data_IF_529815174806
#
_entry.id   IF_529815174806
#
_cell.length_a   1.000
_cell.length_b   1.000
_cell.length_c   1.000
_cell.angle_alpha   90.00
_cell.angle_beta   90.00
_cell.angle_gamma   90.00
#
_symmetry.space_group_name_H-M   'P 1'
#
loop_
_entity.id
_entity.type
_entity.pdbx_description
1 polymer ?
#
# COMPACT_ATOMS: atom_id res chain seq x y z
N UNK A 1 -18.11 -14.25 -8.16
CA UNK A 1 -18.41 -13.52 -7.07
C UNK A 1 -17.38 -12.76 -6.71
N UNK A 2 -15.92 -13.21 -6.81
CA UNK A 2 -14.88 -12.28 -5.54
C UNK A 2 -14.75 -11.09 -6.61
N UNK A 3 -15.00 -10.55 -7.84
CA UNK A 3 -14.63 -10.07 -8.86
C UNK A 3 -16.22 -9.02 -8.50
N UNK A 4 -17.37 -9.27 -8.16
CA UNK A 4 -18.46 -8.40 -8.07
C UNK A 4 -18.49 -7.67 -6.69
N UNK A 5 -17.85 -8.77 -5.46
CA UNK A 5 -17.71 -7.97 -4.61
C UNK A 5 -16.49 -6.52 -4.10
N UNK A 6 -15.56 -7.06 -5.41
CA UNK A 6 -14.67 -5.64 -5.67
C UNK A 6 -15.09 -4.59 -6.51
N UNK A 7 -15.99 -4.51 -7.32
CA UNK A 7 -16.71 -4.05 -7.62
C UNK A 7 -17.62 -3.00 -7.17
N UNK A 8 -18.54 -3.94 -6.44
CA UNK A 8 -19.70 -2.77 -5.21
C UNK A 8 -18.54 -2.29 -3.98
N UNK A 9 -17.15 -2.72 -3.83
CA UNK A 9 -16.57 -2.30 -2.86
C UNK A 9 -15.70 -0.63 -3.60
N UNK A 10 -16.07 -0.56 -5.08
CA UNK A 10 -15.67 0.45 -6.03
C UNK A 10 -14.09 0.46 -5.68
N UNK A 11 -13.71 -0.83 -5.78
CA UNK A 11 -11.95 -0.58 -5.89
C UNK A 11 -11.41 -0.51 -7.15
N UNK A 12 -10.19 0.22 -6.99
CA UNK A 12 -9.32 1.01 -8.21
C UNK A 12 -9.09 -0.48 -9.01
N UNK A 13 -9.20 -0.91 -10.37
CA UNK A 13 -8.93 -2.21 -10.77
C UNK A 13 -7.23 -1.33 -11.94
N UNK A 14 -6.38 -2.17 -11.50
CA UNK A 14 -5.32 -1.31 -12.05
C UNK A 14 -4.94 -2.51 -13.39
N UNK A 15 -4.95 -2.37 -14.62
CA UNK A 15 -4.42 -2.81 -15.82
C UNK A 15 -2.54 -2.56 -15.49
N UNK A 16 -1.93 -3.49 -15.80
CA UNK A 16 -0.79 -3.85 -15.45
C UNK A 16 0.13 -3.96 -16.72
N UNK A 17 -0.39 -4.03 -17.79
CA UNK A 17 -0.30 -4.33 -19.15
C UNK A 17 0.50 -2.83 -19.37
N UNK A 18 -0.33 -1.58 -19.07
CA UNK A 18 -0.16 -0.57 -19.62
C UNK A 18 0.35 0.71 -18.65
N UNK A 19 1.43 0.29 -18.51
CA UNK A 19 2.65 1.24 -17.34
C UNK A 19 1.93 2.57 -17.17
N UNK A 20 2.56 3.53 -18.03
CA UNK A 20 2.72 4.81 -17.24
C UNK A 20 0.81 5.61 -17.81
N UNK A 21 0.14 5.09 -18.98
CA UNK A 21 -1.25 5.71 -18.67
C UNK A 21 -1.89 5.06 -17.37
N UNK A 22 -1.85 4.13 -17.24
CA UNK A 22 -2.77 3.02 -16.16
C UNK A 22 -1.99 3.83 -14.43
N UNK A 23 -0.57 3.79 -14.31
CA UNK A 23 -0.46 4.85 -13.34
C UNK A 23 -1.45 6.93 -13.51
N UNK A 24 -1.47 7.39 -14.19
CA UNK A 24 -2.04 8.71 -14.52
C UNK A 24 -3.63 8.22 -14.07
N UNK A 25 -4.57 7.00 -14.58
CA UNK A 25 -5.57 7.00 -14.60
C UNK A 25 -6.09 6.18 -12.70
N UNK A 26 -4.76 5.55 -12.57
CA UNK A 26 -4.89 5.30 -11.00
C UNK A 26 -4.84 6.98 -9.78
N UNK A 27 -3.91 7.84 -10.21
CA UNK A 27 -3.94 8.89 -9.80
C UNK A 27 -5.22 9.73 -9.91
N UNK A 28 -5.37 9.76 -10.87
CA UNK A 28 -6.92 10.68 -11.00
C UNK A 28 -8.23 10.18 -9.91
N UNK A 29 -8.33 8.76 -9.95
CA UNK A 29 -9.05 7.92 -9.12
C UNK A 29 -9.30 7.79 -8.19
N UNK A 30 -7.62 7.96 -7.45
CA UNK A 30 -7.01 7.61 -5.88
C UNK A 30 -8.01 9.23 -5.59
N UNK A 31 -7.57 10.21 -6.16
CA UNK A 31 -7.73 11.62 -6.13
C UNK A 31 -9.57 12.08 -5.74
N UNK A 32 -10.16 11.24 -6.88
CA UNK A 32 -11.78 11.23 -6.50
C UNK A 32 -12.14 10.42 -5.61
N UNK A 33 -11.47 9.33 -4.98
CA UNK A 33 -12.22 8.68 -3.86
C UNK A 33 -12.23 9.85 -2.43
N UNK A 34 -10.80 10.04 -2.59
CA UNK A 34 -10.28 11.08 -1.63
C UNK A 34 -10.93 12.16 -1.23
N UNK A 35 -11.64 13.13 -1.90
CA UNK A 35 -12.52 14.06 -2.63
C UNK A 35 -14.15 13.54 -2.18
N UNK A 36 -14.42 12.29 -2.30
CA UNK A 36 -15.46 11.67 -1.71
C UNK A 36 -15.48 11.18 -0.05
N UNK A 37 -14.35 11.58 0.77
CA UNK A 37 -14.21 11.13 1.82
C UNK A 37 -13.93 9.72 2.16
N UNK A 38 -13.68 9.21 1.27
CA UNK A 38 -12.64 7.92 1.07
C UNK A 38 -11.41 7.80 1.98
N UNK A 39 -11.35 6.64 2.39
CA UNK A 39 -10.07 6.10 2.93
C UNK A 39 -9.56 5.37 1.67
N UNK A 40 -7.94 5.26 1.62
CA UNK A 40 -7.48 4.42 0.33
C UNK A 40 -6.52 3.37 0.91
N UNK A 41 -6.44 2.37 0.75
CA UNK A 41 -5.42 1.09 1.49
C UNK A 41 -4.82 0.79 0.16
N UNK A 42 -3.51 1.22 0.44
CA UNK A 42 -2.35 0.81 -0.95
C UNK A 42 -0.92 -0.65 -0.36
N UNK A 43 -1.34 -1.20 -1.11
CA UNK A 43 -0.30 -2.29 -0.74
C UNK A 43 0.96 -2.00 -1.46
N UNK A 44 2.20 -1.62 -1.03
CA UNK A 44 3.19 -0.96 -1.58
C UNK A 44 3.62 -1.73 -2.41
N UNK A 45 4.14 -3.24 -1.95
CA UNK A 45 4.98 -4.17 -2.73
C UNK A 45 4.41 -4.57 -3.68
N UNK A 46 2.58 -4.49 -4.14
CA UNK A 46 2.34 -5.28 -5.71
C UNK A 46 2.10 -6.30 -5.27
N UNK A 47 3.16 -7.39 -4.16
CA UNK A 47 2.82 -9.04 -4.09
C UNK A 47 3.09 -9.48 -2.99
N UNK A 48 2.58 -10.54 -2.57
CA UNK A 48 2.72 -10.99 -1.16
C UNK A 48 4.63 -11.39 -1.39
N UNK A 49 4.78 -10.89 -0.18
CA UNK A 49 6.49 -11.00 -0.35
C UNK A 49 6.43 -12.14 1.41
N UNK A 50 7.54 -13.14 1.48
CA UNK A 50 7.76 -14.00 2.46
C UNK A 50 7.98 -13.30 3.48
N UNK A 51 7.03 -13.59 4.48
CA UNK A 51 8.11 -12.48 6.24
C UNK A 51 9.57 -12.85 6.14
N UNK A 52 10.72 -11.82 6.55
CA UNK A 52 11.79 -11.86 6.55
C UNK A 52 12.77 -11.21 5.44
N UNK A 53 11.86 -11.47 4.29
CA UNK A 53 12.76 -10.37 2.82
C UNK A 53 12.45 -8.97 2.82
N UNK A 54 13.16 -8.40 2.36
CA UNK A 54 13.44 -6.69 2.37
C UNK A 54 12.28 -6.64 1.03
N UNK A 55 11.23 -5.65 1.55
CA UNK A 55 10.46 -5.12 1.12
C UNK A 55 10.49 -4.17 -0.06
N UNK A 56 10.55 -4.41 -1.19
CA UNK A 56 10.45 -3.71 -2.30
C UNK A 56 9.45 -2.79 -2.62
N UNK A 57 9.57 -1.72 -2.61
CA UNK A 57 8.09 -0.26 -2.77
C UNK A 57 8.18 -0.45 -4.12
N UNK A 58 7.33 -0.37 -4.75
CA UNK A 58 7.47 0.15 -5.80
C UNK A 58 6.81 1.60 -6.42
N UNK A 59 8.19 2.05 -7.47
CA UNK A 59 7.79 3.69 -7.92
C UNK A 59 6.46 4.03 -7.60
N UNK A 60 5.79 3.27 -8.27
CA UNK A 60 4.25 4.18 -8.43
C UNK A 60 3.62 4.68 -7.30
N UNK A 61 3.51 4.24 -5.66
CA UNK A 61 3.19 4.38 -4.68
C UNK A 61 3.70 5.83 -4.55
N UNK A 62 5.01 6.14 -4.67
CA UNK A 62 5.36 7.30 -4.33
C UNK A 62 4.93 8.61 -5.22
N UNK A 63 4.60 8.06 -6.36
CA UNK A 63 4.13 9.17 -7.23
C UNK A 63 2.49 9.61 -7.30
N UNK A 64 1.94 8.29 -6.55
CA UNK A 64 0.53 8.39 -6.01
C UNK A 64 0.75 9.68 -4.64
N UNK A 65 1.28 9.09 -3.66
CA UNK A 65 1.26 10.07 -2.33
C UNK A 65 1.81 11.57 -2.92
N UNK A 66 2.77 11.95 -3.61
CA UNK A 66 3.08 13.04 -4.26
C UNK A 66 2.01 13.67 -5.06
N UNK A 67 1.06 12.94 -5.69
CA UNK A 67 0.14 13.32 -6.12
C UNK A 67 -1.23 13.71 -5.39
N UNK A 68 -1.73 12.88 -4.53
CA UNK A 68 -2.75 13.39 -4.07
C UNK A 68 -2.40 13.64 -3.06
N UNK A 69 -1.35 14.56 -1.95
CA UNK A 69 -0.82 15.11 -1.32
C UNK A 69 -1.81 15.47 0.27
N UNK A 70 -2.25 13.91 0.57
CA UNK A 70 -2.92 13.77 1.95
C UNK A 70 -2.47 13.39 2.69
N UNK A 71 -3.24 13.29 4.00
CA UNK A 71 -2.76 12.53 5.20
C UNK A 71 -2.36 11.29 4.96
N UNK A 72 -1.30 11.01 5.29
CA UNK A 72 -1.37 9.41 5.11
C UNK A 72 -0.60 8.50 6.13
N UNK A 73 -0.84 7.14 6.66
CA UNK A 73 0.10 6.57 7.40
C UNK A 73 0.24 5.21 6.74
N UNK A 74 1.66 5.04 7.48
CA UNK A 74 2.14 3.37 7.18
C UNK A 74 1.69 2.67 8.14
N UNK A 75 0.93 1.77 7.88
CA UNK A 75 0.86 -0.10 8.61
C UNK A 75 2.01 -0.92 7.87
N UNK A 76 2.58 -1.19 9.53
CA UNK A 76 3.41 -2.47 9.47
C UNK A 76 2.74 -3.64 10.37
N UNK A 77 3.03 -4.67 10.39
CA UNK A 77 2.93 -6.26 10.65
C UNK A 77 3.73 -7.00 10.48
N UNK A 78 3.53 -7.74 11.74
CA UNK A 78 4.18 -9.01 11.61
C UNK A 78 3.56 -10.51 11.63
N UNK A 79 2.52 -10.34 10.58
CA UNK A 79 1.50 -11.34 10.63
C UNK A 79 1.93 -12.88 9.38
N UNK A 80 3.24 -12.13 9.07
CA UNK A 80 3.51 -13.33 7.82
C UNK A 80 4.63 -14.42 8.70
N UNK A 81 4.76 -14.23 9.73
CA UNK A 81 5.08 -15.31 10.94
C UNK A 81 4.43 -16.05 11.06
N UNK A 82 2.41 -15.87 11.00
CA UNK A 82 1.72 -16.42 11.28
C UNK A 82 0.92 -17.12 10.16
N UNK A 83 1.56 -16.79 9.12
CA UNK A 83 0.43 -16.92 8.05
C UNK A 83 1.52 -16.99 7.03
N UNK A 84 1.93 -17.93 6.20
CA UNK A 84 3.30 -17.77 5.09
C UNK A 84 2.85 -18.63 4.17
N UNK A 85 1.38 -17.66 3.47
CA UNK A 85 1.03 -18.67 1.93
C UNK A 85 -0.05 -19.59 2.07
N UNK A 86 0.25 -20.50 3.43
CA UNK A 86 -0.01 -21.58 3.84
C UNK A 86 -1.59 -22.04 4.01
N UNK A 87 -1.79 -23.33 3.50
CA UNK A 87 -3.55 -23.20 3.93
C UNK A 87 -3.45 -23.15 5.77
N UNK A 88 -2.20 -23.21 6.48
CA UNK A 88 -2.51 -23.30 7.66
C UNK A 88 -1.75 -21.96 8.26
N UNK A 89 -2.60 -21.86 9.13
CA UNK A 89 -2.04 -20.51 10.37
C UNK A 89 -1.75 -20.61 11.51
N UNK A 90 -0.55 -20.60 12.23
CA UNK A 90 -0.01 -20.94 12.89
C UNK A 90 -0.80 -19.83 14.05
N UNK A 91 -0.78 -19.92 15.55
CA UNK A 91 -1.55 -19.44 16.61
C UNK A 91 0.21 -18.58 16.75
N UNK A 92 -0.27 -17.13 17.30
CA UNK A 92 0.47 -16.36 17.52
C UNK A 92 -0.08 -14.84 17.92
N UNK A 93 1.15 -13.77 18.48
CA UNK A 93 0.82 -12.62 18.93
C UNK A 93 0.97 -11.72 17.51
N UNK A 94 -0.09 -11.21 16.45
CA UNK A 94 0.28 -10.11 15.58
C UNK A 94 0.52 -8.61 16.34
N UNK A 95 1.13 -8.37 15.70
CA UNK A 95 1.49 -6.99 16.31
C UNK A 95 1.69 -5.61 15.37
N UNK A 96 0.83 -4.96 15.32
CA UNK A 96 0.64 -3.99 13.95
C UNK A 96 0.99 -2.59 14.66
N UNK A 97 2.24 -2.02 13.74
CA UNK A 97 3.11 -0.49 13.82
C UNK A 97 2.32 0.67 13.03
N UNK A 98 1.48 1.68 13.42
CA UNK A 98 0.94 2.50 12.65
C UNK A 98 1.97 3.79 12.94
N UNK A 99 2.53 4.52 11.66
CA UNK A 99 3.17 5.52 11.68
C UNK A 99 2.52 6.64 10.80
N UNK A 100 2.45 7.50 11.48
CA UNK A 100 1.95 8.62 10.62
C UNK A 100 2.99 9.43 9.63
N UNK A 101 2.08 10.03 8.63
CA UNK A 101 3.55 10.50 7.66
C UNK A 101 2.78 11.85 6.98
N UNK A 102 3.20 13.12 7.91
CA UNK A 102 3.43 14.50 7.70
C UNK A 102 3.91 14.33 5.99
N UNK A 103 3.01 15.11 5.22
CA UNK A 103 3.34 15.46 3.96
C UNK A 103 4.81 16.44 3.74
N UNK A 104 5.66 15.40 3.62
CA UNK A 104 6.77 16.27 3.13
C UNK A 104 7.11 16.18 1.50
N UNK A 105 7.57 17.52 1.46
CA UNK A 105 7.57 18.11 -0.14
C UNK A 105 8.85 17.90 -0.60
N UNK A 106 9.77 16.72 0.41
CA UNK A 106 11.08 16.25 0.17
C UNK A 106 11.00 14.76 -0.24
N UNK A 107 10.60 14.09 -1.69
CA UNK A 107 10.36 12.90 -1.89
C UNK A 107 11.19 11.62 -1.48
N UNK A 108 12.49 12.25 -1.41
CA UNK A 108 13.36 11.45 -1.22
C UNK A 108 13.38 11.31 0.67
N UNK A 109 13.18 12.15 1.29
CA UNK A 109 12.65 11.59 2.88
C UNK A 109 11.77 11.31 3.25
N UNK A 110 10.72 11.18 2.13
CA UNK A 110 9.15 10.52 2.42
C UNK A 110 9.80 9.16 2.25
N UNK A 111 10.37 9.04 0.99
CA UNK A 111 10.80 7.41 0.77
C UNK A 111 12.33 7.29 2.12
N UNK A 112 12.80 7.17 2.50
CA UNK A 112 13.44 7.37 3.69
C UNK A 112 12.68 6.52 4.46
N UNK A 113 12.03 7.56 5.16
CA UNK A 113 10.91 7.38 6.40
C UNK A 113 10.00 5.88 6.31
N UNK A 114 9.60 5.19 4.76
CA UNK A 114 8.89 4.61 4.75
C UNK A 114 9.91 2.95 4.39
N UNK A 115 10.79 3.38 3.98
CA UNK A 115 11.71 2.42 4.04
C UNK A 115 12.31 1.87 4.79
N UNK A 116 12.68 2.73 5.72
CA UNK A 116 13.31 2.50 7.12
C UNK A 116 12.57 2.02 8.29
N UNK A 117 11.06 2.01 7.98
CA UNK A 117 9.51 1.53 8.68
C UNK A 117 9.62 0.17 8.28
N UNK A 118 9.66 -0.08 7.03
CA UNK A 118 9.47 -1.39 6.45
C UNK A 118 10.72 -2.67 7.11
N UNK A 119 11.67 -1.78 6.91
CA UNK A 119 12.71 -2.61 7.57
C UNK A 119 13.13 -3.52 8.39
N UNK A 120 12.19 -2.84 9.32
CA UNK A 120 12.50 -3.14 11.16
C UNK A 120 11.12 -4.61 11.26
N UNK A 121 10.61 -5.34 10.28
CA UNK A 121 10.05 -6.36 10.60
C UNK A 121 10.58 -7.74 9.79
#
# INVERSE_FOLDING_TARGET
LFGWCLYLLKHISIDRSDGASSLKKIMKSCNKHIEQGRTLIIFPEGTRSLHGTKAKIKRGVFKILEFVKTKSYVVNHNAGKYWNNSFLIRPGKIEINIISLEYDTNLENLKSKIQKHFSKV
#
